data_IF_647412827418
#
_entry.id   IF_647412827418
#
_cell.length_a   1.000
_cell.length_b   1.000
_cell.length_c   1.000
_cell.angle_alpha   90.00
_cell.angle_beta   90.00
_cell.angle_gamma   90.00
#
_symmetry.space_group_name_H-M   'P 1'
#
loop_
_entity.id
_entity.type
_entity.pdbx_description
1 polymer ?
#
# COMPACT_ATOMS: atom_id res chain seq x y z
N UNK A 1 -23.40 -4.80 -97.23
CA UNK A 1 -22.56 -4.23 -96.45
C UNK A 1 -23.29 -4.64 -95.09
N UNK A 2 -22.21 -5.60 -94.26
CA UNK A 2 -21.48 -5.05 -93.32
C UNK A 2 -22.31 -5.05 -91.74
N UNK A 3 -21.71 -5.25 -90.58
CA UNK A 3 -20.64 -5.90 -89.91
C UNK A 3 -21.03 -6.87 -88.62
N UNK A 4 -21.09 -7.69 -88.37
CA UNK A 4 -20.10 -8.35 -87.39
C UNK A 4 -20.54 -7.96 -86.02
N UNK A 5 -20.49 -9.17 -84.96
CA UNK A 5 -20.17 -9.03 -83.44
C UNK A 5 -19.87 -7.78 -82.80
N UNK A 6 -20.75 -8.58 -81.61
CA UNK A 6 -19.56 -8.78 -80.31
C UNK A 6 -20.63 -8.97 -79.15
N UNK A 7 -19.77 -9.93 -78.22
CA UNK A 7 -20.91 -9.57 -77.15
C UNK A 7 -20.45 -9.15 -76.28
N UNK A 8 -20.53 -8.38 -75.29
CA UNK A 8 -19.75 -7.39 -74.22
C UNK A 8 -20.50 -8.06 -72.47
N UNK A 9 -19.61 -9.15 -72.29
CA UNK A 9 -19.50 -8.94 -70.90
C UNK A 9 -19.05 -8.18 -70.47
N UNK A 10 -19.89 -8.73 -68.78
CA UNK A 10 -19.20 -7.51 -67.10
C UNK A 10 -19.31 -6.38 -67.30
N UNK A 11 -19.46 -6.01 -66.64
CA UNK A 11 -18.96 -5.23 -65.05
C UNK A 11 -20.26 -5.32 -63.60
N UNK A 12 -19.82 -6.35 -63.07
CA UNK A 12 -20.29 -6.07 -62.03
C UNK A 12 -19.64 -5.06 -60.89
N UNK A 13 -20.81 -4.36 -60.07
CA UNK A 13 -20.49 -3.17 -59.74
C UNK A 13 -19.78 -3.63 -58.10
N UNK A 14 -18.05 -3.58 -58.63
CA UNK A 14 -16.95 -3.83 -57.87
C UNK A 14 -17.77 -3.34 -56.29
N UNK A 15 -17.71 -4.96 -55.77
CA UNK A 15 -17.72 -5.16 -54.06
C UNK A 15 -16.98 -5.09 -53.34
N UNK A 16 -16.60 -3.60 -53.12
CA UNK A 16 -15.33 -3.11 -52.63
C UNK A 16 -15.39 -3.58 -51.34
N UNK A 17 -14.28 -4.86 -51.13
CA UNK A 17 -13.72 -5.64 -50.27
C UNK A 17 -12.90 -4.63 -49.07
N UNK A 18 -13.55 -4.24 -48.69
CA UNK A 18 -13.77 -3.40 -47.40
C UNK A 18 -12.38 -4.06 -46.29
N UNK A 19 -11.31 -4.00 -46.72
CA UNK A 19 -10.18 -4.39 -45.68
C UNK A 19 -10.14 -4.20 -44.59
N UNK A 20 -10.16 -5.23 -43.52
CA UNK A 20 -10.14 -5.16 -42.09
C UNK A 20 -8.67 -4.07 -41.90
N UNK A 21 -9.33 -3.06 -41.23
CA UNK A 21 -7.75 -1.98 -40.69
C UNK A 21 -7.72 -2.82 -39.43
N UNK A 22 -6.29 -3.40 -39.22
CA UNK A 22 -5.81 -4.00 -38.61
C UNK A 22 -5.82 -3.01 -36.93
N UNK A 23 -6.60 -3.65 -35.88
CA UNK A 23 -6.85 -2.82 -34.49
C UNK A 23 -5.61 -2.67 -34.13
N UNK A 24 -5.35 -1.13 -34.56
CA UNK A 24 -4.57 -0.46 -33.73
C UNK A 24 -4.62 0.01 -31.88
N UNK A 25 -5.93 -0.86 -31.38
CA UNK A 25 -6.67 -0.44 -30.71
C UNK A 25 -6.10 -1.61 -29.20
N UNK A 26 -5.27 -2.86 -29.46
CA UNK A 26 -5.04 -3.37 -28.89
C UNK A 26 -4.00 -3.29 -27.69
N UNK A 27 -2.59 -2.95 -28.28
CA UNK A 27 -1.29 -2.51 -27.69
C UNK A 27 -1.77 -0.87 -26.69
N UNK A 28 -2.39 0.22 -26.83
CA UNK A 28 -2.71 0.78 -26.12
C UNK A 28 -3.17 0.76 -25.02
N UNK A 29 -4.48 -0.13 -25.13
CA UNK A 29 -4.98 -0.63 -24.30
C UNK A 29 -4.64 -1.74 -22.90
N UNK A 30 -3.76 -2.59 -23.52
CA UNK A 30 -2.57 -3.25 -22.73
C UNK A 30 -1.49 -2.36 -22.10
N UNK A 31 -0.93 -1.35 -22.60
CA UNK A 31 0.02 -0.32 -21.74
C UNK A 31 -0.67 0.60 -20.89
N UNK A 32 -2.25 0.65 -21.11
CA UNK A 32 -2.92 1.61 -19.94
C UNK A 32 -3.44 0.74 -19.00
N UNK A 33 -3.52 -0.61 -18.98
CA UNK A 33 -3.80 -1.40 -18.27
C UNK A 33 -2.66 -1.49 -17.21
N UNK A 34 -1.36 -1.93 -17.82
CA UNK A 34 -0.54 -2.36 -17.16
C UNK A 34 0.13 -1.08 -16.33
N UNK A 35 0.15 0.16 -16.78
CA UNK A 35 0.56 1.19 -16.30
C UNK A 35 -0.76 1.89 -15.30
N UNK A 36 -1.86 0.98 -15.47
CA UNK A 36 -2.96 1.48 -14.09
C UNK A 36 -2.56 0.31 -12.96
N UNK A 37 -2.17 -0.62 -13.62
CA UNK A 37 -2.41 -1.97 -12.25
C UNK A 37 -0.83 -1.30 -11.36
N UNK A 38 -0.02 -0.72 -12.16
CA UNK A 38 1.22 -0.53 -11.69
C UNK A 38 0.95 0.63 -10.78
N UNK A 39 0.46 1.84 -11.02
CA UNK A 39 -0.15 2.89 -10.38
C UNK A 39 -0.54 2.53 -8.93
N UNK A 40 -1.95 1.63 -9.24
CA UNK A 40 -2.90 1.02 -8.56
C UNK A 40 -1.57 0.58 -7.35
N UNK A 41 -1.29 -0.63 -7.96
CA UNK A 41 -0.21 -1.38 -6.87
C UNK A 41 0.70 -0.88 -6.35
N UNK A 42 1.50 0.51 -6.36
CA UNK A 42 2.10 1.61 -6.09
C UNK A 42 1.64 2.14 -4.79
N UNK A 43 0.50 2.57 -5.31
CA UNK A 43 -0.31 3.35 -4.60
C UNK A 43 -0.74 2.41 -2.97
N UNK A 44 -1.09 1.43 -3.24
CA UNK A 44 -1.45 0.50 -2.06
C UNK A 44 -0.64 0.36 -1.36
N UNK A 45 0.98 -0.16 -1.92
CA UNK A 45 2.06 -0.30 -1.33
C UNK A 45 1.95 1.11 -0.30
N UNK A 46 2.58 2.14 -1.12
CA UNK A 46 2.47 3.37 0.02
C UNK A 46 1.80 3.30 0.89
N UNK A 47 0.21 3.30 0.80
CA UNK A 47 -1.04 3.72 1.42
C UNK A 47 -0.53 2.25 2.74
N UNK A 48 -0.71 1.35 2.44
CA UNK A 48 -0.12 0.21 3.51
C UNK A 48 1.48 0.56 4.37
N UNK A 49 1.77 1.21 3.82
CA UNK A 49 2.93 1.65 4.58
C UNK A 49 2.94 2.73 5.40
N UNK A 50 1.98 3.49 5.06
CA UNK A 50 1.68 4.61 5.98
C UNK A 50 0.71 4.07 6.88
N UNK A 51 0.01 3.12 6.98
CA UNK A 51 -1.03 2.88 7.71
C UNK A 51 0.27 1.96 8.98
N UNK A 52 1.05 1.61 8.55
CA UNK A 52 2.08 0.45 9.73
C UNK A 52 2.96 1.43 10.20
N UNK A 53 3.26 2.88 9.64
CA UNK A 53 4.61 3.19 9.89
C UNK A 53 3.37 4.18 10.81
N UNK A 54 3.04 5.37 10.26
CA UNK A 54 1.83 6.57 11.21
C UNK A 54 0.78 6.18 11.72
N UNK A 55 -0.19 5.59 10.90
CA UNK A 55 -1.47 5.39 11.49
C UNK A 55 -1.55 4.21 12.63
N UNK A 56 -0.77 3.29 13.11
CA UNK A 56 -1.06 2.42 14.08
C UNK A 56 -0.31 3.14 14.81
N UNK A 57 0.99 3.10 14.69
CA UNK A 57 1.59 3.91 16.21
C UNK A 57 0.72 5.08 16.68
N UNK A 58 -0.13 6.00 16.05
CA UNK A 58 -0.79 7.09 16.62
C UNK A 58 -1.90 6.72 17.13
N UNK A 59 -2.96 5.46 16.18
CA UNK A 59 -3.99 5.26 16.86
C UNK A 59 -3.67 4.20 18.52
N UNK A 60 -2.70 3.16 18.77
CA UNK A 60 -2.53 2.59 19.94
C UNK A 60 -1.62 3.63 20.76
N UNK A 61 -1.60 4.79 20.51
CA UNK A 61 -0.19 5.37 21.39
C UNK A 61 1.59 5.08 21.30
N UNK A 62 1.67 4.02 20.36
CA UNK A 62 3.14 3.75 20.38
C UNK A 62 3.87 4.69 19.45
N UNK A 63 5.33 4.38 19.87
CA UNK A 63 6.63 5.81 19.62
C UNK A 63 7.35 5.20 18.74
N UNK A 64 7.08 5.62 17.38
CA UNK A 64 8.28 5.32 16.53
C UNK A 64 9.52 5.68 16.71
N UNK A 65 10.64 4.97 16.62
CA UNK A 65 11.77 5.63 17.26
C UNK A 65 12.79 4.98 16.37
N UNK A 66 13.84 5.71 15.89
CA UNK A 66 15.31 4.84 14.94
C UNK A 66 16.07 4.30 15.93
N UNK A 67 16.44 3.19 15.68
CA UNK A 67 18.03 2.72 16.79
C UNK A 67 19.04 3.09 16.01
N UNK A 68 20.29 4.13 17.05
CA UNK A 68 21.19 4.56 16.75
C UNK A 68 22.46 4.01 17.01
N UNK A 69 22.26 2.72 17.61
CA UNK A 69 23.52 2.19 18.57
C UNK A 69 23.70 0.77 17.89
N UNK A 70 25.16 0.28 17.72
CA UNK A 70 25.02 -1.64 17.12
C UNK A 70 24.94 -1.87 18.81
N UNK A 71 23.84 -1.32 20.26
CA UNK A 71 24.19 -2.28 21.09
C UNK A 71 23.04 -3.48 20.91
N UNK A 72 22.25 -3.28 20.17
CA UNK A 72 21.25 -4.65 20.01
C UNK A 72 21.24 -5.46 18.80
N UNK A 73 22.71 -5.33 18.13
CA UNK A 73 22.65 -6.40 17.33
C UNK A 73 23.19 -7.93 17.77
N UNK A 74 22.58 -8.74 16.53
CA UNK A 74 21.79 -8.68 15.66
C UNK A 74 20.54 -8.19 15.56
N UNK A 75 19.64 -8.49 16.98
CA UNK A 75 18.27 -8.31 16.82
C UNK A 75 17.64 -7.14 15.82
N UNK A 76 18.48 -6.02 16.58
CA UNK A 76 17.79 -4.66 16.03
C UNK A 76 19.19 -3.87 15.72
N UNK A 77 20.02 -4.07 14.41
CA UNK A 77 20.94 -3.00 13.92
C UNK A 77 20.32 -1.57 13.95
N UNK A 78 21.59 -0.57 13.93
CA UNK A 78 21.53 0.33 13.58
C UNK A 78 20.94 0.50 12.04
N UNK A 79 19.90 2.11 12.27
CA UNK A 79 18.63 2.41 11.23
C UNK A 79 17.72 1.60 11.20
N UNK A 80 17.36 0.84 12.12
CA UNK A 80 16.06 0.01 12.37
C UNK A 80 14.98 1.05 12.85
N UNK A 81 13.78 0.77 12.37
CA UNK A 81 12.48 1.89 12.90
C UNK A 81 11.94 0.49 13.90
N UNK A 82 12.01 1.07 14.74
CA UNK A 82 11.15 0.30 16.01
C UNK A 82 10.01 1.15 16.54
N UNK A 83 8.78 0.37 16.71
CA UNK A 83 7.21 0.90 17.35
C UNK A 83 7.39 0.10 18.61
N UNK A 84 7.32 0.90 19.78
CA UNK A 84 7.53 0.91 20.92
C UNK A 84 5.70 1.05 21.60
N UNK A 85 4.92 -0.05 22.11
CA UNK A 85 3.71 -0.13 22.43
C UNK A 85 4.16 0.34 24.51
N UNK A 86 3.20 1.31 24.38
CA UNK A 86 2.42 1.60 25.67
C UNK A 86 2.64 -0.01 26.69
N UNK A 87 2.92 -0.39 27.37
CA UNK A 87 2.66 -2.18 27.72
C UNK A 87 2.82 -1.75 29.29
N UNK A 88 1.34 -2.23 30.13
CA UNK A 88 1.99 -2.80 31.75
C UNK A 88 2.71 -3.57 32.11
N UNK A 89 3.46 -2.92 33.26
CA UNK A 89 4.74 -3.42 33.57
C UNK A 89 4.39 -4.47 34.42
N UNK A 90 3.51 -5.33 34.59
CA UNK A 90 2.64 -6.53 35.49
C UNK A 90 3.11 -7.58 33.82
N UNK A 91 2.90 -6.86 32.59
CA UNK A 91 2.96 -7.90 31.23
C UNK A 91 4.28 -8.05 30.80
N UNK A 92 5.36 -6.93 31.02
CA UNK A 92 6.79 -7.29 30.77
C UNK A 92 7.14 -8.69 30.92
N UNK A 93 8.10 -9.81 30.62
CA UNK A 93 8.78 -10.44 30.46
C UNK A 93 10.24 -10.53 30.33
N UNK A 94 10.75 -11.44 30.64
CA UNK A 94 12.19 -11.54 30.68
C UNK A 94 11.87 -11.85 29.28
N UNK A 95 13.11 -11.35 28.91
CA UNK A 95 13.05 -11.69 26.96
C UNK A 95 12.87 -10.19 26.24
N UNK A 96 11.56 -9.81 26.57
CA UNK A 96 11.42 -8.96 26.23
C UNK A 96 12.11 -7.15 25.62
N UNK A 97 12.17 -7.03 24.96
CA UNK A 97 12.44 -5.84 24.55
C UNK A 97 12.36 -4.39 24.64
N UNK A 98 12.70 -3.39 25.89
CA UNK A 98 12.03 -2.16 26.10
C UNK A 98 12.64 -1.22 25.68
N UNK A 99 11.87 -0.41 25.40
CA UNK A 99 12.67 1.60 25.63
C UNK A 99 12.20 2.04 26.86
N UNK A 100 13.00 2.42 27.42
CA UNK A 100 13.26 3.13 29.24
C UNK A 100 14.12 4.37 28.93
N UNK A 101 13.61 5.37 29.89
CA UNK A 101 14.04 6.43 29.64
C UNK A 101 15.81 6.16 30.71
N UNK A 102 16.76 7.15 30.16
CA UNK A 102 17.96 7.36 30.52
C UNK A 102 17.94 7.56 32.14
N UNK A 103 17.09 9.01 32.91
CA UNK A 103 16.89 9.81 33.66
C UNK A 103 15.35 9.56 33.29
N UNK A 104 14.72 9.18 34.59
CA UNK A 104 12.54 9.58 34.47
C UNK A 104 12.63 10.89 34.25
N UNK A 105 11.70 10.88 33.36
CA UNK A 105 11.36 12.14 32.81
C UNK A 105 12.03 13.23 31.93
N UNK A 106 13.20 12.30 31.79
CA UNK A 106 13.84 13.04 30.60
C UNK A 106 13.72 12.23 29.01
N UNK A 107 13.60 12.86 28.11
CA UNK A 107 13.58 12.46 26.72
C UNK A 107 14.28 11.23 26.21
N UNK A 108 15.58 11.33 26.52
CA UNK A 108 16.70 10.52 25.93
C UNK A 108 15.88 8.86 26.67
N UNK A 109 16.19 7.97 25.62
CA UNK A 109 15.48 6.84 26.18
C UNK A 109 17.01 5.71 24.96
N UNK A 110 16.67 4.34 25.78
CA UNK A 110 17.23 3.79 24.93
C UNK A 110 16.55 2.04 25.38
N UNK A 111 16.89 1.27 24.66
CA UNK A 111 16.16 -0.20 23.65
C UNK A 111 16.91 -1.13 24.27
N UNK A 112 16.52 -1.65 25.23
CA UNK A 112 17.25 -3.24 25.46
C UNK A 112 16.34 -4.54 26.22
N UNK A 113 17.30 -5.49 26.17
CA UNK A 113 16.28 -7.10 26.77
C UNK A 113 16.14 -7.06 28.00
N UNK A 114 15.12 -7.18 28.55
CA UNK A 114 14.94 -7.22 29.86
C UNK A 114 15.67 -8.88 30.52
N UNK A 115 16.93 -8.98 30.98
CA UNK A 115 17.29 -9.92 31.15
C UNK A 115 16.72 -10.76 32.92
N UNK A 116 16.50 -9.80 33.69
CA UNK A 116 15.81 -10.26 35.33
C UNK A 116 14.69 -9.55 35.00
N UNK A 117 13.82 -9.59 36.24
CA UNK A 117 12.94 -9.31 36.78
C UNK A 117 12.92 -9.36 38.42
N UNK A 118 13.12 -8.05 39.07
CA UNK A 118 12.76 -7.92 40.67
C UNK A 118 11.75 -7.51 41.28
N UNK A 119 11.41 -7.74 42.19
CA UNK A 119 10.25 -7.31 42.91
C UNK A 119 10.38 -7.15 44.26
N UNK A 120 10.47 -5.61 44.88
CA UNK A 120 10.32 -5.04 46.07
C UNK A 120 9.39 -5.78 46.92
N UNK A 121 9.92 -5.80 48.55
CA UNK A 121 8.23 -6.34 49.81
C UNK A 121 7.64 -5.54 49.87
N UNK A 122 7.24 -4.37 48.90
CA UNK A 122 6.17 -3.13 48.38
C UNK A 122 5.81 -3.15 47.66
N UNK A 123 5.95 -4.28 46.27
CA UNK A 123 5.49 -4.41 44.97
C UNK A 123 6.20 -3.77 44.16
N UNK A 124 6.94 -3.12 44.04
CA UNK A 124 7.39 -2.15 43.41
C UNK A 124 8.92 -3.77 42.58
N UNK A 125 8.45 -3.09 40.88
CA UNK A 125 8.88 -4.10 39.84
C UNK A 125 10.57 -2.98 39.69
N UNK A 126 11.85 -4.07 39.49
CA UNK A 126 12.79 -3.08 38.83
C UNK A 126 13.37 -4.17 37.68
N UNK A 127 14.23 -3.88 36.66
CA UNK A 127 14.54 -4.45 35.72
C UNK A 127 15.51 -4.26 35.78
N UNK A 128 16.41 -5.69 35.26
CA UNK A 128 17.82 -5.67 34.73
C UNK A 128 17.60 -5.77 33.03
N UNK A 129 18.47 -4.66 32.80
CA UNK A 129 18.39 -4.51 31.11
C UNK A 129 19.92 -4.82 30.50
N UNK A 130 19.73 -5.49 29.17
CA UNK A 130 21.53 -5.32 28.88
C UNK A 130 21.05 -4.96 26.97
N UNK A 131 21.53 -4.73 26.22
CA UNK A 131 21.95 -4.63 24.81
C UNK A 131 22.26 -6.25 24.22
N UNK A 132 21.67 -7.17 23.40
CA UNK A 132 22.37 -8.26 23.01
C UNK A 132 23.29 -8.12 22.78
N UNK A 133 24.28 -7.19 22.18
CA UNK A 133 25.31 -7.23 21.85
C UNK A 133 26.48 -6.63 22.69
N UNK A 134 25.76 -5.90 23.38
CA UNK A 134 26.92 -5.48 24.97
C UNK A 134 27.70 -7.07 26.13
N UNK A 135 28.82 -6.85 26.46
CA UNK A 135 29.37 -8.10 27.19
C UNK A 135 28.23 -8.14 28.73
N UNK A 136 28.12 -6.79 29.43
CA UNK A 136 27.75 -6.92 30.34
C UNK A 136 26.19 -6.30 30.64
N UNK A 137 25.46 -6.62 31.57
CA UNK A 137 24.09 -5.99 31.71
C UNK A 137 24.22 -4.26 32.17
N UNK A 138 23.31 -3.24 32.22
CA UNK A 138 23.57 -2.20 32.55
C UNK A 138 23.73 -1.94 33.43
N UNK A 139 24.31 -0.77 34.01
CA UNK A 139 24.95 -0.47 35.76
C UNK A 139 23.67 -0.22 36.35
N UNK A 140 22.82 0.30 35.72
CA UNK A 140 21.61 0.51 37.02
C UNK A 140 20.72 -0.46 36.42
N UNK A 141 19.65 -0.59 37.69
CA UNK A 141 18.36 -1.43 37.37
C UNK A 141 17.41 0.14 37.44
N UNK A 142 16.49 -0.74 35.81
CA UNK A 142 15.60 0.41 35.80
C UNK A 142 14.12 0.15 36.48
N UNK A 143 13.77 1.50 36.99
CA UNK A 143 12.54 1.35 37.29
C UNK A 143 11.36 1.15 36.32
N UNK A 144 10.20 0.68 37.03
CA UNK A 144 8.90 0.95 36.09
C UNK A 144 8.46 2.00 35.82
N UNK A 145 9.08 3.04 36.43
CA UNK A 145 8.67 4.58 35.28
C UNK A 145 9.21 5.25 34.69
N UNK A 146 10.64 4.53 34.47
CA UNK A 146 11.34 4.84 33.40
C UNK A 146 11.03 4.02 32.40
N UNK A 147 10.73 3.17 31.91
CA UNK A 147 10.02 2.43 30.97
C UNK A 147 8.77 2.87 30.10
N UNK A 148 8.82 3.35 29.09
CA UNK A 148 8.20 3.87 27.72
C UNK A 148 7.21 2.69 26.76
N UNK A 149 7.79 1.23 26.95
CA UNK A 149 6.95 0.32 26.36
C UNK A 149 7.90 -0.75 25.83
N UNK A 150 6.83 -1.89 24.91
CA UNK A 150 8.02 -2.85 24.72
C UNK A 150 7.93 -2.77 23.73
N UNK A 151 9.01 -3.37 22.82
CA UNK A 151 9.06 -2.95 21.15
C UNK A 151 8.29 -4.16 20.60
N UNK A 152 7.10 -3.62 19.91
CA UNK A 152 6.08 -4.30 19.42
C UNK A 152 6.52 -5.10 17.93
N UNK A 153 6.73 -4.37 17.33
CA UNK A 153 7.53 -4.56 15.71
C UNK A 153 8.67 -4.04 14.99
N UNK A 154 9.63 -4.73 14.52
CA UNK A 154 11.04 -3.60 13.90
C UNK A 154 10.75 -3.73 12.38
N UNK A 155 11.17 -2.75 11.66
CA UNK A 155 11.45 -2.40 10.60
C UNK A 155 12.59 -2.09 10.03
N UNK A 156 13.75 -2.77 9.38
CA UNK A 156 14.89 -2.72 9.05
C UNK A 156 15.36 -1.88 8.46
N UNK A 157 15.87 -0.99 7.96
CA UNK A 157 16.49 -0.20 7.45
C UNK A 157 14.96 1.26 6.87
N UNK A 158 14.19 0.67 7.69
CA UNK A 158 13.42 1.97 7.60
C UNK A 158 13.12 3.23 8.53
N UNK A 159 14.21 2.97 9.66
CA UNK A 159 14.92 3.89 10.32
C UNK A 159 15.05 5.47 9.90
N UNK A 160 15.70 5.47 8.74
CA UNK A 160 15.80 6.50 7.94
C UNK A 160 14.50 7.22 7.56
N UNK A 161 13.34 6.45 7.10
CA UNK A 161 12.53 7.14 6.69
C UNK A 161 11.83 7.76 7.63
N UNK A 162 11.51 7.65 9.38
CA UNK A 162 10.98 7.88 10.02
C UNK A 162 11.70 9.16 10.07
N UNK A 163 12.82 9.66 10.11
CA UNK A 163 13.53 11.14 10.40
C UNK A 163 12.84 12.07 9.38
N UNK A 164 12.75 11.41 7.91
CA UNK A 164 11.97 12.20 6.72
C UNK A 164 10.57 12.72 7.27
N UNK A 165 9.71 11.55 7.97
CA UNK A 165 8.34 11.43 8.08
C UNK A 165 8.02 12.44 8.73
N UNK A 166 9.02 12.74 10.64
CA UNK A 166 8.92 13.34 11.78
C UNK A 166 9.43 14.74 11.15
N UNK A 167 9.53 15.22 10.66
CA UNK A 167 9.92 16.52 10.18
C UNK A 167 8.56 17.27 9.12
N UNK A 168 7.50 16.08 8.85
CA UNK A 168 6.74 16.44 7.82
C UNK A 168 5.10 16.02 8.34
N UNK A 169 4.72 15.46 9.26
CA UNK A 169 4.26 14.64 10.29
C UNK A 169 2.67 15.53 9.98
N UNK A 170 2.58 16.43 10.39
CA UNK A 170 1.34 17.39 10.27
C UNK A 170 0.57 17.14 8.53
N UNK A 171 1.38 17.66 7.74
CA UNK A 171 1.20 17.48 6.42
C UNK A 171 0.56 16.26 5.55
N UNK A 172 1.64 15.19 6.56
CA UNK A 172 1.72 13.68 5.41
C UNK A 172 -0.08 13.33 5.58
N UNK A 173 -0.32 13.34 6.96
CA UNK A 173 -0.93 12.51 7.49
C UNK A 173 -2.58 13.11 6.55
N UNK A 174 -3.09 13.98 6.38
CA UNK A 174 -3.95 14.78 5.65
C UNK A 174 -3.69 14.29 3.94
N UNK A 175 -2.52 14.61 3.59
CA UNK A 175 -2.10 14.59 2.20
C UNK A 175 -2.52 12.66 2.02
N UNK A 176 -1.78 11.65 2.85
CA UNK A 176 -2.46 10.27 2.50
C UNK A 176 -3.89 9.96 2.56
N UNK A 177 -4.44 10.56 3.20
CA UNK A 177 -5.74 10.28 3.28
C UNK A 177 -6.46 11.29 1.92
N UNK A 178 -6.14 12.68 2.03
CA UNK A 178 -6.43 12.82 0.46
C UNK A 178 -6.23 11.92 -0.50
N UNK A 179 -5.33 11.77 -0.87
CA UNK A 179 -4.73 11.14 -2.16
C UNK A 179 -5.31 9.48 -2.40
N UNK A 180 -5.77 8.88 -1.12
CA UNK A 180 -6.60 7.85 -1.03
C UNK A 180 -7.97 7.87 -1.37
N UNK A 181 -8.52 8.88 -0.83
CA UNK A 181 -10.00 9.39 -1.24
C UNK A 181 -9.97 9.67 -2.82
N UNK A 182 -9.10 10.21 -3.00
CA UNK A 182 -9.07 11.13 -4.33
C UNK A 182 -9.00 9.70 -5.33
N UNK A 183 -8.08 9.05 -5.16
CA UNK A 183 -8.10 7.85 -6.21
C UNK A 183 -9.18 6.64 -6.28
N UNK A 184 -9.94 6.74 -4.77
CA UNK A 184 -11.56 5.69 -4.86
C UNK A 184 -11.84 6.73 -5.41
N UNK A 185 -12.48 7.63 -5.38
CA UNK A 185 -13.16 8.19 -6.01
C UNK A 185 -13.17 8.28 -7.41
N UNK A 186 -12.05 8.21 -7.87
CA UNK A 186 -11.41 8.46 -9.80
C UNK A 186 -11.99 6.64 -9.85
N UNK A 187 -11.38 5.56 -9.50
CA UNK A 187 -11.60 4.17 -9.47
C UNK A 187 -13.26 3.91 -9.37
N UNK A 188 -13.96 4.53 -9.10
CA UNK A 188 -15.57 4.34 -8.68
C UNK A 188 -15.97 5.15 -9.71
N UNK A 189 -15.40 6.69 -10.43
CA UNK A 189 -15.88 7.03 -11.59
C UNK A 189 -15.85 6.26 -12.91
N UNK A 190 -14.55 6.32 -12.90
CA UNK A 190 -14.18 5.49 -13.94
C UNK A 190 -14.36 4.09 -14.19
N UNK A 191 -14.93 3.60 -13.43
CA UNK A 191 -15.93 2.12 -13.04
C UNK A 191 -17.71 2.37 -13.70
N UNK A 192 -18.00 3.10 -13.22
CA UNK A 192 -19.36 3.67 -13.33
C UNK A 192 -19.65 4.23 -15.01
N UNK A 193 -18.31 5.04 -15.41
CA UNK A 193 -18.57 5.16 -16.77
C UNK A 193 -17.79 4.79 -18.00
N UNK A 194 -17.06 3.31 -17.28
CA UNK A 194 -17.22 2.01 -17.83
C UNK A 194 -18.40 1.42 -18.53
N UNK A 195 -18.98 0.63 -17.05
CA UNK A 195 -19.96 -0.06 -17.11
C UNK A 195 -21.25 0.85 -18.18
N UNK A 196 -21.44 2.49 -17.75
CA UNK A 196 -22.77 3.12 -18.38
C UNK A 196 -21.92 2.75 -20.34
N UNK A 197 -20.91 2.81 -20.19
CA UNK A 197 -20.52 3.20 -21.97
C UNK A 197 -20.49 1.69 -22.53
N UNK A 198 -20.35 0.23 -21.92
CA UNK A 198 -20.26 -0.61 -22.38
C UNK A 198 -22.33 -1.21 -22.63
N UNK A 199 -23.16 -0.71 -21.59
CA UNK A 199 -24.38 -0.64 -21.81
C UNK A 199 -24.90 0.18 -22.98
N UNK A 200 -24.10 1.49 -23.15
CA UNK A 200 -24.61 2.03 -24.76
C UNK A 200 -24.67 1.83 -25.66
N UNK A 201 -22.96 0.89 -25.63
CA UNK A 201 -22.55 -0.10 -26.98
C UNK A 201 -23.38 -0.74 -27.25
N UNK A 202 -23.82 -1.73 -25.90
CA UNK A 202 -24.38 -3.34 -26.40
C UNK A 202 -26.13 -2.87 -27.01
N UNK A 203 -26.67 -1.87 -26.25
CA UNK A 203 -27.64 -1.18 -27.34
C UNK A 203 -27.64 -0.68 -28.60
N UNK A 204 -26.76 -0.05 -29.28
CA UNK A 204 -26.61 -0.14 -30.54
C UNK A 204 -25.99 -1.21 -31.37
N UNK A 205 -25.76 -2.07 -30.69
CA UNK A 205 -24.91 -3.38 -31.49
C UNK A 205 -26.95 -4.22 -31.75
N UNK A 206 -27.40 -4.13 -30.42
CA UNK A 206 -28.61 -5.01 -30.74
C UNK A 206 -29.34 -4.83 -32.14
N UNK A 207 -29.82 -3.38 -31.84
CA UNK A 207 -30.69 -2.65 -33.11
C UNK A 207 -30.20 -2.82 -34.06
N UNK A 208 -29.18 -3.35 -34.92
CA UNK A 208 -28.33 -4.21 -35.76
C UNK A 208 -28.63 -5.84 -36.47
N UNK A 209 -28.88 -6.28 -35.65
CA UNK A 209 -29.03 -7.97 -35.98
C UNK A 209 -30.79 -7.46 -36.03
N UNK A 210 -31.37 -7.32 -35.30
CA UNK A 210 -33.08 -7.09 -35.31
C UNK A 210 -33.93 -6.72 -36.66
N UNK A 211 -33.32 -5.55 -37.20
CA UNK A 211 -33.55 -5.26 -38.38
C UNK A 211 -33.30 -5.55 -39.83
N UNK A 212 -32.68 -6.64 -40.00
CA UNK A 212 -32.20 -7.74 -41.05
C UNK A 212 -33.20 -8.63 -41.13
N UNK A 213 -34.11 -9.63 -39.88
CA UNK A 213 -34.87 -10.29 -40.23
C UNK A 213 -36.03 -9.77 -40.44
N UNK A 214 -36.65 -8.61 -40.30
CA UNK A 214 -37.93 -8.28 -40.72
C UNK A 214 -38.52 -7.73 -41.95
N UNK A 215 -37.41 -7.54 -42.98
CA UNK A 215 -37.45 -6.75 -44.26
C UNK A 215 -37.50 -7.66 -45.33
N UNK A 216 -37.13 -9.15 -44.89
CA UNK A 216 -37.53 -10.56 -45.90
C UNK A 216 -39.07 -10.97 -45.97
N UNK A 217 -39.98 -10.80 -44.68
CA UNK A 217 -41.07 -11.19 -44.41
C UNK A 217 -41.85 -10.00 -45.35
N UNK A 218 -41.53 -9.22 -45.46
CA UNK A 218 -42.83 -7.67 -46.01
C UNK A 218 -42.59 -8.45 -47.33
N UNK A 219 -41.80 -9.22 -48.22
CA UNK A 219 -41.89 -9.39 -49.57
C UNK A 219 -42.32 -10.53 -49.84
N UNK A 220 -43.24 -11.32 -49.13
CA UNK A 220 -43.89 -12.37 -49.51
C UNK A 220 -45.56 -12.41 -49.35
N UNK A 221 -46.13 -11.02 -49.18
CA UNK A 221 -47.44 -10.51 -49.24
C UNK A 221 -48.06 -9.87 -50.01
#
# INVERSE_FOLDING_TARGET
>A
MTRAHRAETATNPTRTTRRPRPERTGWRAVVSAITLGISTGLLLLVSALAVVLIVIPKATGSMPLTVLTQSMEPSLPPGTLVVVRPTPVDQIRVGDVVTYQIVSGQPAVISHRVVSIASSTTGARTFVLKGDNNAHADPAPVTAAQIRGVVWYSLPDLGYVNQLVNGSRSWLIPTVAGVLLTYGGVMITVGLVGAARKRKRDRRGGGRRGGAHIADDARSA
#
